data_IF_372026553043
#
_entry.id   IF_372026553043
#
_cell.length_a   1.000
_cell.length_b   1.000
_cell.length_c   1.000
_cell.angle_alpha   90.00
_cell.angle_beta   90.00
_cell.angle_gamma   90.00
#
_symmetry.space_group_name_H-M   'P 1'
#
loop_
_entity.id
_entity.type
_entity.pdbx_description
1 polymer ?
#
# COMPACT_ATOMS: atom_id res chain seq x y z
N UNK A 1 -13.62 12.03 4.90
CA UNK A 1 -14.92 10.91 4.66
C UNK A 1 -15.13 10.77 3.34
N UNK A 2 -14.63 9.59 2.59
CA UNK A 2 -15.02 9.54 0.97
C UNK A 2 -16.18 8.31 0.78
N UNK A 3 -16.94 8.32 0.52
CA UNK A 3 -18.09 7.84 0.14
C UNK A 3 -17.74 6.31 -0.25
N UNK A 4 -17.55 5.65 0.64
CA UNK A 4 -17.56 4.28 0.28
C UNK A 4 -19.27 3.62 -0.49
N UNK A 5 -19.79 3.68 -1.50
CA UNK A 5 -20.51 3.41 -2.62
C UNK A 5 -20.00 1.14 -2.38
N UNK A 6 -20.35 0.72 -1.07
CA UNK A 6 -20.41 -0.40 -1.57
C UNK A 6 -21.25 -0.67 -2.27
N UNK A 7 -21.02 -1.00 -3.74
CA UNK A 7 -21.70 -1.73 -4.72
C UNK A 7 -21.69 -3.12 -4.39
N UNK A 8 -22.37 -3.34 -3.37
CA UNK A 8 -23.02 -4.57 -3.75
C UNK A 8 -24.06 -5.15 -5.04
N UNK A 9 -22.94 -4.71 -6.32
CA UNK A 9 -24.02 -5.45 -6.88
C UNK A 9 -24.05 -6.83 -6.49
N UNK A 10 -25.26 -7.01 -5.72
CA UNK A 10 -26.24 -8.23 -6.31
C UNK A 10 -26.87 -7.98 -7.62
N UNK A 11 -26.19 -8.70 -8.57
CA UNK A 11 -26.53 -8.43 -9.73
C UNK A 11 -28.03 -9.95 -9.54
N UNK A 12 -29.02 -9.86 -9.19
CA UNK A 12 -29.73 -10.74 -8.96
C UNK A 12 -30.15 -11.32 -10.67
N UNK A 13 -29.14 -12.05 -11.06
CA UNK A 13 -29.42 -12.69 -12.28
C UNK A 13 -30.36 -13.05 -12.71
N UNK A 14 -31.44 -12.83 -12.68
CA UNK A 14 -33.03 -13.37 -13.01
C UNK A 14 -32.75 -13.77 -14.68
N UNK A 15 -32.40 -14.47 -14.75
CA UNK A 15 -32.17 -15.34 -16.39
C UNK A 15 -33.78 -15.49 -17.26
N UNK A 16 -34.23 -14.43 -17.59
CA UNK A 16 -35.92 -15.17 -18.53
C UNK A 16 -35.08 -15.15 -19.72
N UNK A 17 -35.37 -16.66 -19.75
CA UNK A 17 -34.89 -17.47 -21.23
C UNK A 17 -36.13 -16.75 -21.90
N UNK A 18 -35.62 -16.73 -23.61
CA UNK A 18 -36.38 -16.56 -24.66
C UNK A 18 -36.91 -18.13 -25.69
N UNK A 19 -37.71 -18.74 -25.78
CA UNK A 19 -37.58 -19.48 -25.92
C UNK A 19 -36.61 -20.36 -27.15
N UNK A 20 -36.16 -21.18 -26.78
CA UNK A 20 -34.73 -21.72 -27.28
C UNK A 20 -33.79 -23.25 -27.42
N UNK A 21 -33.36 -23.67 -27.96
CA UNK A 21 -32.49 -25.20 -27.68
C UNK A 21 -32.10 -24.99 -26.62
N UNK A 22 -31.61 -25.99 -25.62
CA UNK A 22 -31.04 -25.91 -24.45
C UNK A 22 -28.85 -25.35 -25.01
N UNK A 23 -29.02 -25.92 -26.05
CA UNK A 23 -27.65 -25.64 -26.87
C UNK A 23 -27.57 -24.22 -27.10
N UNK A 24 -28.82 -23.13 -27.29
CA UNK A 24 -28.69 -22.09 -27.86
C UNK A 24 -28.72 -21.62 -26.48
N UNK A 25 -29.38 -21.55 -25.05
CA UNK A 25 -29.12 -21.32 -23.97
C UNK A 25 -27.97 -21.80 -23.62
N UNK A 26 -27.11 -22.19 -23.67
CA UNK A 26 -25.82 -22.74 -22.96
C UNK A 26 -24.88 -21.86 -23.94
N UNK A 27 -25.14 -21.05 -25.06
CA UNK A 27 -23.85 -20.34 -25.58
C UNK A 27 -23.91 -19.09 -25.48
N UNK A 28 -25.33 -18.80 -24.94
CA UNK A 28 -25.74 -17.11 -24.73
C UNK A 28 -25.03 -17.13 -23.46
N UNK A 29 -25.13 -17.89 -22.51
CA UNK A 29 -24.79 -18.13 -21.01
C UNK A 29 -23.53 -18.10 -21.88
N UNK A 30 -22.64 -18.83 -22.18
CA UNK A 30 -21.21 -18.43 -22.24
C UNK A 30 -20.83 -17.31 -22.91
N UNK A 31 -21.45 -16.54 -23.47
CA UNK A 31 -21.31 -15.05 -24.03
C UNK A 31 -21.55 -14.54 -23.06
N UNK A 32 -22.19 -14.32 -22.05
CA UNK A 32 -22.33 -13.65 -21.07
C UNK A 32 -21.00 -13.71 -19.96
N UNK A 33 -21.24 -14.91 -19.32
CA UNK A 33 -20.15 -14.74 -18.52
C UNK A 33 -18.93 -14.62 -19.37
N UNK A 34 -18.67 -15.15 -20.70
CA UNK A 34 -17.11 -14.19 -21.15
C UNK A 34 -17.45 -12.74 -20.68
N UNK A 35 -18.26 -11.72 -20.90
CA UNK A 35 -17.98 -10.70 -21.53
C UNK A 35 -17.87 -9.97 -20.17
N UNK A 36 -19.04 -10.65 -19.03
CA UNK A 36 -18.31 -10.23 -17.67
C UNK A 36 -17.28 -10.54 -17.24
N UNK A 37 -17.01 -11.24 -17.23
CA UNK A 37 -15.21 -11.67 -16.31
C UNK A 37 -14.08 -11.17 -17.29
N UNK A 38 -14.03 -10.86 -18.62
CA UNK A 38 -13.35 -9.78 -18.99
C UNK A 38 -13.54 -8.59 -18.85
N UNK A 39 -14.78 -7.92 -18.40
CA UNK A 39 -15.10 -6.84 -17.83
C UNK A 39 -14.19 -6.49 -16.14
N UNK A 40 -14.69 -7.85 -15.78
CA UNK A 40 -14.19 -7.77 -13.99
C UNK A 40 -12.58 -7.50 -14.51
N UNK A 41 -12.16 -8.88 -14.91
CA UNK A 41 -10.25 -8.91 -14.81
C UNK A 41 -9.74 -7.37 -15.65
N UNK A 42 -10.47 -6.78 -16.61
CA UNK A 42 -9.99 -5.72 -16.95
C UNK A 42 -10.46 -4.20 -16.09
N UNK A 43 -11.12 -4.30 -15.13
CA UNK A 43 -11.40 -3.63 -13.72
C UNK A 43 -10.22 -4.08 -12.90
N UNK A 44 -10.32 -5.31 -12.71
CA UNK A 44 -9.00 -5.62 -11.45
C UNK A 44 -7.55 -5.14 -12.35
N UNK A 45 -7.44 -4.99 -13.13
CA UNK A 45 -6.11 -4.71 -13.58
C UNK A 45 -5.88 -3.42 -13.91
N UNK A 46 -7.01 -2.45 -13.73
CA UNK A 46 -7.28 -0.79 -13.68
C UNK A 46 -7.35 -0.52 -11.93
N UNK A 47 -8.05 -1.23 -11.34
CA UNK A 47 -7.64 -1.18 -9.41
C UNK A 47 -6.33 -1.45 -9.20
N UNK A 48 -5.86 -2.28 -9.92
CA UNK A 48 -4.14 -2.53 -9.23
C UNK A 48 -2.99 -1.70 -10.01
N UNK A 49 -3.22 -0.87 -11.03
CA UNK A 49 -2.59 -0.36 -10.98
C UNK A 49 -2.69 1.35 -10.47
N UNK A 50 -3.72 1.59 -9.68
CA UNK A 50 -4.16 2.47 -9.40
C UNK A 50 -3.82 2.74 -8.02
N UNK A 51 -3.65 1.21 -7.11
CA UNK A 51 -3.37 0.87 -6.25
C UNK A 51 -1.37 1.14 -6.22
N UNK A 52 -1.30 0.70 -7.04
CA UNK A 52 0.64 0.47 -6.94
C UNK A 52 0.94 2.06 -7.30
N UNK A 53 -0.28 3.52 -7.80
CA UNK A 53 0.03 4.97 -7.69
C UNK A 53 -0.43 5.46 -6.37
N UNK A 54 -1.39 4.86 -5.49
CA UNK A 54 -1.17 4.99 -4.45
C UNK A 54 -0.44 4.72 -3.51
N UNK A 55 0.13 3.67 -3.20
CA UNK A 55 0.69 2.95 -2.43
C UNK A 55 1.97 3.56 -2.41
N UNK A 56 2.76 4.12 -3.84
CA UNK A 56 3.79 5.03 -4.18
C UNK A 56 4.00 6.73 -3.08
N UNK A 57 2.41 6.87 -3.53
CA UNK A 57 2.13 8.10 -2.83
C UNK A 57 2.37 8.16 -1.39
N UNK A 58 2.01 7.45 -0.91
CA UNK A 58 1.66 6.93 0.80
C UNK A 58 2.77 7.16 1.11
N UNK A 59 3.52 5.91 0.38
CA UNK A 59 5.32 6.29 0.95
C UNK A 59 6.06 7.33 1.26
N UNK A 60 5.81 8.16 -0.34
CA UNK A 60 6.51 9.77 -0.31
C UNK A 60 5.83 10.63 0.83
N UNK A 61 4.62 10.07 1.27
CA UNK A 61 4.12 11.36 1.65
C UNK A 61 4.83 10.90 3.80
N UNK A 62 4.36 9.80 3.93
CA UNK A 62 4.91 8.96 5.19
C UNK A 62 6.81 9.14 5.39
N UNK A 63 7.54 9.00 4.30
CA UNK A 63 8.58 9.92 4.90
C UNK A 63 8.91 11.19 4.77
N UNK A 64 8.24 12.10 4.23
CA UNK A 64 8.47 13.57 3.79
C UNK A 64 8.00 14.29 5.63
N UNK A 65 6.53 13.51 6.16
CA UNK A 65 5.78 13.81 7.59
C UNK A 65 7.06 13.25 7.97
N UNK A 66 7.91 12.23 8.08
CA UNK A 66 8.84 11.81 9.15
C UNK A 66 10.18 13.12 8.98
N UNK A 67 10.59 13.24 7.60
CA UNK A 67 11.70 13.88 7.64
C UNK A 67 11.12 15.29 8.27
N UNK A 68 9.91 16.04 8.18
CA UNK A 68 9.35 17.53 9.06
C UNK A 68 9.56 17.46 10.37
N UNK A 69 8.59 16.13 10.92
CA UNK A 69 8.86 15.80 12.61
C UNK A 69 10.24 15.55 13.05
N UNK A 70 10.83 14.77 12.58
CA UNK A 70 13.02 15.38 12.90
C UNK A 70 13.19 16.65 12.87
N UNK A 71 13.07 17.07 11.94
CA UNK A 71 13.27 18.50 12.12
C UNK A 71 12.96 19.66 13.10
N UNK A 72 11.52 18.88 13.54
CA UNK A 72 10.82 19.87 14.71
C UNK A 72 11.32 19.52 15.64
N UNK A 73 11.72 17.99 15.94
CA UNK A 73 12.21 17.17 16.98
C UNK A 73 13.47 18.07 17.36
N UNK A 74 14.33 18.22 16.47
CA UNK A 74 15.37 18.74 16.52
C UNK A 74 15.69 20.46 17.17
N UNK A 75 14.74 20.73 16.87
CA UNK A 75 14.91 22.35 17.31
C UNK A 75 14.88 22.77 18.43
N UNK A 76 14.98 22.12 19.69
CA UNK A 76 15.38 22.56 20.84
C UNK A 76 17.01 22.68 21.26
N UNK A 77 17.83 21.61 20.42
CA UNK A 77 19.53 21.77 20.06
C UNK A 77 19.75 22.65 19.48
N UNK A 78 19.06 23.44 18.04
CA UNK A 78 19.24 24.61 17.67
C UNK A 78 19.12 25.99 18.38
N UNK A 79 17.85 25.94 19.59
CA UNK A 79 17.48 26.87 20.13
C UNK A 79 18.63 27.03 21.07
N UNK A 80 19.37 26.20 21.69
CA UNK A 80 20.30 25.92 22.96
C UNK A 80 21.34 26.17 22.07
N UNK A 81 22.31 26.12 21.40
CA UNK A 81 23.24 26.63 20.42
C UNK A 81 23.39 28.02 19.96
N UNK A 82 21.96 28.33 19.76
CA UNK A 82 21.41 30.11 19.46
C UNK A 82 21.89 30.95 20.69
N UNK A 83 21.40 30.47 21.84
CA UNK A 83 21.65 31.00 22.99
C UNK A 83 23.19 31.25 23.64
N UNK A 84 23.72 29.63 23.46
CA UNK A 84 25.19 29.44 23.96
C UNK A 84 25.86 30.48 23.32
N UNK A 85 25.78 30.70 21.94
CA UNK A 85 26.76 31.71 21.16
C UNK A 85 26.38 32.80 21.46
N UNK A 86 24.82 33.37 21.40
CA UNK A 86 25.07 34.43 22.01
C UNK A 86 25.41 35.08 23.83
N UNK A 87 25.48 34.40 24.42
CA UNK A 87 26.12 34.35 25.48
C UNK A 87 27.92 34.40 26.11
N UNK A 88 28.08 33.95 25.31
CA UNK A 88 29.55 33.45 24.89
C UNK A 88 30.57 34.84 24.27
N UNK A 89 29.50 35.18 23.74
CA UNK A 89 30.12 36.47 22.55
C UNK A 89 29.70 37.46 23.81
N UNK A 90 28.22 37.94 24.14
CA UNK A 90 28.25 38.87 25.63
C UNK A 90 29.86 38.80 27.05
N UNK A 91 30.08 37.73 27.06
CA UNK A 91 31.05 37.01 28.16
C UNK A 91 33.17 37.44 27.22
N UNK A 92 33.11 37.14 25.81
CA UNK A 92 34.20 36.68 25.31
C UNK A 92 34.67 35.68 25.02
N UNK A 93 33.83 34.57 25.57
CA UNK A 93 34.13 33.10 25.47
C UNK A 93 34.03 32.56 23.89
N UNK A 94 35.12 32.03 23.59
CA UNK A 94 35.28 31.15 22.54
C UNK A 94 34.82 29.92 22.73
N UNK A 95 33.60 29.61 21.74
CA UNK A 95 32.77 28.31 22.06
C UNK A 95 32.99 27.30 21.10
N UNK A 96 33.95 28.02 19.93
CA UNK A 96 33.66 27.52 18.43
C UNK A 96 33.79 25.62 18.48
N UNK A 97 34.86 25.20 18.99
CA UNK A 97 35.14 24.12 18.97
C UNK A 97 33.50 23.19 20.10
N UNK A 98 33.27 23.65 20.17
CA UNK A 98 32.53 22.97 21.28
C UNK A 98 31.18 22.80 20.72
N UNK A 99 30.72 23.69 19.82
CA UNK A 99 29.37 24.17 19.10
C UNK A 99 29.71 22.65 17.91
N UNK A 100 31.03 22.54 16.97
CA UNK A 100 31.07 22.04 16.04
C UNK A 100 31.19 20.83 16.26
N UNK A 101 31.98 20.54 17.32
CA UNK A 101 31.24 19.04 18.13
C UNK A 101 29.61 18.89 17.99
N UNK A 102 29.09 19.38 18.69
CA UNK A 102 28.01 19.32 18.58
C UNK A 102 26.72 19.43 17.33
N UNK A 103 27.46 19.80 16.82
CA UNK A 103 26.72 20.17 15.09
C UNK A 103 27.00 18.29 14.35
N UNK A 104 28.10 17.87 14.43
CA UNK A 104 28.88 16.83 14.24
C UNK A 104 27.69 16.08 14.60
N UNK A 105 27.43 15.60 16.15
CA UNK A 105 26.79 14.41 16.31
C UNK A 105 24.81 14.66 16.36
N UNK A 106 24.82 15.68 16.08
CA UNK A 106 23.18 15.99 15.89
C UNK A 106 22.98 15.71 14.55
N UNK A 107 24.18 16.33 13.67
CA UNK A 107 24.05 15.98 11.49
C UNK A 107 23.92 14.51 11.85
N UNK A 108 25.24 13.81 12.44
CA UNK A 108 25.21 12.06 12.76
C UNK A 108 23.74 11.62 13.09
N UNK A 109 23.45 12.12 14.33
CA UNK A 109 21.91 11.42 14.70
C UNK A 109 20.58 11.85 14.01
N UNK A 110 20.50 12.68 13.15
CA UNK A 110 19.48 13.42 12.09
C UNK A 110 19.84 12.46 11.36
N UNK A 111 21.00 12.22 10.64
CA UNK A 111 20.91 10.79 9.64
C UNK A 111 21.01 9.70 9.78
N UNK A 112 21.10 8.95 11.06
CA UNK A 112 20.73 7.94 11.51
C UNK A 112 19.11 7.92 11.31
N UNK A 113 18.33 8.45 11.96
CA UNK A 113 17.12 8.19 12.55
C UNK A 113 16.62 8.76 10.91
N UNK A 114 16.77 9.73 9.91
CA UNK A 114 16.44 9.70 8.42
C UNK A 114 16.81 8.30 7.49
N UNK A 115 17.62 7.58 7.99
CA UNK A 115 17.89 6.75 7.21
C UNK A 115 17.27 5.54 7.63
N UNK A 116 17.11 5.36 8.50
CA UNK A 116 16.11 4.05 9.50
C UNK A 116 14.74 4.47 8.62
N UNK A 117 14.01 5.67 8.71
CA UNK A 117 12.40 5.82 8.45
C UNK A 117 12.67 5.68 6.83
N UNK A 118 13.77 5.98 6.05
CA UNK A 118 13.52 5.46 4.53
C UNK A 118 13.48 3.90 4.61
N UNK A 119 14.62 3.20 5.35
CA UNK A 119 14.36 2.10 5.01
C UNK A 119 13.59 1.35 5.32
N UNK A 120 12.90 1.54 6.34
CA UNK A 120 11.46 1.04 6.99
C UNK A 120 10.37 1.09 6.26
N UNK A 121 9.86 2.52 5.45
CA UNK A 121 9.19 2.99 4.09
C UNK A 121 9.10 2.54 3.25
N UNK A 122 10.49 2.01 2.48
CA UNK A 122 10.68 1.85 1.23
C UNK A 122 10.39 -0.33 1.49
N UNK A 123 10.69 -0.25 2.59
CA UNK A 123 10.75 -2.11 2.62
C UNK A 123 9.04 -2.14 2.42
N UNK A 124 8.95 -1.48 3.37
CA UNK A 124 6.45 -1.99 2.95
C UNK A 124 6.13 -1.44 1.70
N UNK A 125 6.65 -0.40 1.22
CA UNK A 125 6.26 -0.43 -0.50
C UNK A 125 6.64 -1.81 -0.99
N UNK A 126 7.99 -2.03 -0.78
CA UNK A 126 8.15 -3.18 -1.71
C UNK A 126 7.20 -4.24 -1.16
N UNK A 127 6.98 -4.49 -0.22
CA UNK A 127 5.77 -5.61 0.32
C UNK A 127 4.53 -5.52 -0.23
N UNK A 128 3.81 -4.21 -0.43
CA UNK A 128 3.01 -3.72 -0.90
C UNK A 128 2.88 -4.45 -2.29
N UNK A 129 3.86 -3.52 -2.97
CA UNK A 129 4.06 -3.77 -4.29
C UNK A 129 4.50 -5.14 -5.22
N UNK A 130 4.77 -6.07 -4.45
CA UNK A 130 4.81 -7.62 -4.22
C UNK A 130 3.36 -8.03 -4.07
N UNK A 131 2.42 -7.30 -3.07
CA UNK A 131 1.37 -8.37 -2.97
C UNK A 131 0.14 -7.74 -4.15
N UNK A 132 0.57 -6.38 -4.84
CA UNK A 132 0.07 -6.14 -6.12
C UNK A 132 0.25 -7.14 -7.40
N UNK A 133 1.37 -7.27 -7.26
CA UNK A 133 1.90 -7.91 -8.44
C UNK A 133 1.14 -9.73 -8.39
N UNK A 134 1.46 -10.01 -7.23
CA UNK A 134 0.97 -11.69 -6.80
C UNK A 134 -0.60 -11.76 -6.84
N UNK A 135 -1.24 -10.22 -6.65
CA UNK A 135 -2.98 -10.27 -7.25
C UNK A 135 -3.15 -10.50 -8.62
N UNK A 136 -2.09 -9.71 -9.61
CA UNK A 136 -2.68 -10.19 -11.42
C UNK A 136 -2.34 -11.42 -11.59
N UNK A 137 -1.86 -12.72 -10.75
CA UNK A 137 -2.72 -13.82 -11.06
C UNK A 137 -4.24 -14.24 -10.71
N UNK A 138 -4.21 -14.08 -9.81
CA UNK A 138 -5.64 -14.62 -9.35
C UNK A 138 -6.82 -13.76 -9.68
N UNK A 139 -6.29 -12.56 -9.91
CA UNK A 139 -7.88 -11.44 -10.72
C UNK A 139 -7.45 -11.16 -12.16
N UNK A 140 -6.55 -11.36 -12.99
CA UNK A 140 -6.58 -11.45 -14.44
C UNK A 140 -6.33 -12.30 -14.90
N UNK A 141 -4.91 -13.34 -14.76
CA UNK A 141 -4.66 -13.89 -15.51
C UNK A 141 -5.07 -15.82 -15.31
N UNK A 142 -5.29 -16.02 -13.82
CA UNK A 142 -6.07 -17.13 -13.74
C UNK A 142 -7.60 -17.21 -14.19
N UNK A 143 -8.27 -16.02 -13.95
CA UNK A 143 -9.73 -16.03 -14.43
C UNK A 143 -9.40 -15.69 -16.17
N UNK A 144 -8.86 -15.49 -16.83
CA UNK A 144 -8.97 -15.48 -18.48
C UNK A 144 -8.64 -17.01 -19.18
N UNK A 145 -7.45 -17.66 -18.57
CA UNK A 145 -7.37 -19.25 -18.43
C UNK A 145 -8.49 -20.01 -18.40
N UNK A 146 -9.37 -19.93 -17.47
CA UNK A 146 -10.62 -20.62 -17.06
C UNK A 146 -11.61 -20.41 -17.93
N UNK A 147 -11.80 -19.20 -18.33
CA UNK A 147 -12.89 -18.90 -19.35
C UNK A 147 -12.27 -19.71 -21.04
N UNK A 148 -10.96 -19.89 -20.96
CA UNK A 148 -10.52 -20.63 -22.33
C UNK A 148 -11.01 -21.89 -22.14
N UNK A 149 -11.19 -22.69 -21.01
CA UNK A 149 -10.94 -23.83 -20.48
C UNK A 149 -12.84 -23.91 -20.69
N UNK A 150 -13.76 -22.96 -20.08
CA UNK A 150 -15.08 -23.10 -20.32
C UNK A 150 -15.54 -22.93 -21.67
N UNK A 151 -15.19 -22.09 -22.70
CA UNK A 151 -15.04 -22.10 -24.26
C UNK A 151 -15.08 -23.47 -25.02
N UNK A 152 -14.04 -24.16 -24.48
CA UNK A 152 -13.26 -25.60 -25.09
C UNK A 152 -14.61 -26.36 -24.78
N UNK A 153 -14.73 -26.31 -23.57
CA UNK A 153 -16.03 -27.42 -22.90
C UNK A 153 -17.34 -26.87 -24.15
N UNK A 154 -18.00 -25.97 -23.70
CA UNK A 154 -19.19 -25.39 -24.52
C UNK A 154 -18.79 -25.74 -26.26
N UNK A 155 -17.91 -25.51 -26.87
CA UNK A 155 -17.34 -25.70 -27.79
C UNK A 155 -17.73 -27.23 -28.26
N UNK A 156 -17.13 -28.29 -27.56
CA UNK A 156 -17.70 -29.64 -27.99
C UNK A 156 -18.75 -30.19 -27.53
N UNK A 157 -19.99 -29.55 -26.59
CA UNK A 157 -20.89 -30.08 -26.48
C UNK A 157 -22.27 -30.35 -27.52
N UNK A 158 -22.71 -31.17 -27.75
CA UNK A 158 -23.01 -31.25 -29.26
C UNK A 158 -24.94 -31.66 -28.82
N UNK A 159 -25.27 -31.82 -27.41
CA UNK A 159 -26.47 -32.24 -27.69
C UNK A 159 -26.85 -31.48 -26.22
N UNK A 160 -28.57 -32.14 -26.15
CA UNK A 160 -29.41 -31.07 -25.03
C UNK A 160 -28.96 -31.71 -23.45
N UNK A 161 -28.64 -33.20 -22.95
CA UNK A 161 -27.99 -33.67 -22.03
C UNK A 161 -26.60 -33.02 -21.66
N UNK A 162 -25.46 -32.91 -22.47
CA UNK A 162 -24.77 -32.05 -22.04
C UNK A 162 -24.84 -30.59 -21.93
N UNK A 163 -25.87 -29.99 -22.79
CA UNK A 163 -26.17 -28.58 -22.28
C UNK A 163 -26.54 -28.28 -21.34
N UNK A 164 -27.47 -28.79 -20.73
CA UNK A 164 -28.08 -29.02 -19.34
C UNK A 164 -27.10 -28.69 -17.78
N UNK A 165 -26.37 -30.05 -18.08
CA UNK A 165 -25.36 -30.36 -17.31
C UNK A 165 -24.57 -29.13 -17.09
N UNK A 166 -23.67 -29.07 -18.69
CA UNK A 166 -22.39 -27.85 -18.66
C UNK A 166 -23.48 -26.62 -17.85
N UNK A 167 -24.31 -26.09 -18.07
CA UNK A 167 -25.22 -24.63 -18.09
C UNK A 167 -24.82 -24.40 -16.24
N UNK A 168 -25.31 -25.81 -15.32
CA UNK A 168 -24.77 -25.93 -14.13
C UNK A 168 -23.00 -25.66 -13.76
N UNK A 169 -22.44 -26.33 -14.82
CA UNK A 169 -20.92 -26.39 -13.97
C UNK A 169 -20.62 -24.75 -14.10
N UNK A 170 -21.08 -24.26 -15.25
CA UNK A 170 -20.63 -23.11 -15.97
C UNK A 170 -21.54 -21.79 -15.03
N UNK A 171 -22.38 -21.52 -14.48
CA UNK A 171 -22.57 -20.96 -13.63
C UNK A 171 -21.68 -21.28 -11.91
N UNK A 172 -21.73 -22.12 -11.95
CA UNK A 172 -20.39 -22.47 -10.43
C UNK A 172 -19.16 -21.87 -10.89
N UNK A 173 -18.61 -22.21 -11.68
CA UNK A 173 -17.30 -21.63 -11.88
C UNK A 173 -17.38 -20.26 -12.36
N UNK A 174 -18.07 -19.52 -12.77
CA UNK A 174 -18.78 -18.19 -12.91
C UNK A 174 -18.64 -17.65 -11.50
N UNK A 175 -19.03 -18.11 -10.82
CA UNK A 175 -19.30 -17.41 -9.40
C UNK A 175 -18.21 -18.10 -8.57
N UNK A 176 -17.47 -19.14 -8.47
CA UNK A 176 -15.57 -19.44 -8.10
C UNK A 176 -15.16 -18.37 -8.90
N UNK A 177 -14.91 -17.99 -10.03
CA UNK A 177 -14.24 -16.94 -11.01
C UNK A 177 -14.29 -15.13 -10.15
N UNK A 178 -15.49 -15.21 -9.99
CA UNK A 178 -15.82 -13.78 -9.55
C UNK A 178 -15.29 -13.73 -7.98
N UNK A 179 -15.82 -14.79 -7.43
CA UNK A 179 -15.05 -15.03 -6.56
C UNK A 179 -14.43 -14.43 -5.70
N UNK A 180 -12.94 -15.46 -6.82
CA UNK A 180 -11.87 -14.97 -6.51
C UNK A 180 -11.34 -13.86 -6.81
N UNK A 181 -12.00 -13.36 -7.88
CA UNK A 181 -11.43 -11.68 -8.39
C UNK A 181 -11.67 -10.69 -7.19
N UNK A 182 -12.26 -10.68 -6.80
CA UNK A 182 -13.00 -9.95 -5.81
C UNK A 182 -12.29 -10.37 -4.58
N UNK A 183 -12.36 -11.35 -3.78
CA UNK A 183 -11.25 -11.36 -2.60
C UNK A 183 -10.04 -11.44 -3.02
N UNK A 184 -9.12 -11.37 -4.22
CA UNK A 184 -7.58 -10.71 -4.27
C UNK A 184 -7.76 -9.24 -4.65
N UNK A 185 -8.12 -8.67 -4.82
CA UNK A 185 -8.96 -7.42 -4.90
C UNK A 185 -9.06 -6.73 -3.77
N UNK A 186 -9.67 -7.06 -2.75
CA UNK A 186 -10.32 -6.58 -1.58
C UNK A 186 -8.93 -7.20 -0.65
N UNK A 187 -8.58 -7.86 -0.53
CA UNK A 187 -7.42 -7.84 0.28
C UNK A 187 -5.91 -7.34 -0.05
N UNK A 188 -6.20 -6.86 -1.68
CA UNK A 188 -4.63 -6.09 -1.72
C UNK A 188 -4.87 -4.31 -1.30
N UNK A 189 -6.39 -4.40 -1.79
CA UNK A 189 -7.08 -2.85 -1.29
C UNK A 189 -6.89 -2.68 0.16
N UNK A 190 -7.21 -3.30 1.43
CA UNK A 190 -6.99 -3.43 2.62
C UNK A 190 -5.85 -3.60 2.98
N UNK A 191 -4.66 -4.22 2.50
CA UNK A 191 -3.44 -3.63 2.89
C UNK A 191 -2.87 -2.47 2.38
N UNK A 192 -3.01 -1.72 1.22
CA UNK A 192 -3.07 -0.49 0.56
C UNK A 192 -3.16 1.11 1.35
N UNK A 193 -4.66 0.58 1.80
CA UNK A 193 -5.40 1.66 2.66
C UNK A 193 -5.51 1.16 4.00
N UNK A 194 -5.29 0.55 4.73
CA UNK A 194 -4.88 -0.28 5.94
C UNK A 194 -3.96 -0.65 6.52
N UNK A 195 -3.31 -1.77 6.42
CA UNK A 195 -2.24 -2.17 6.63
C UNK A 195 -0.86 -1.20 6.33
N UNK A 196 -0.63 -1.35 5.37
CA UNK A 196 0.26 -0.20 5.06
C UNK A 196 0.59 0.76 6.12
N UNK A 197 -0.45 1.77 6.24
CA UNK A 197 -0.44 2.88 7.12
C UNK A 197 -0.02 2.57 8.64
N UNK A 198 -0.97 1.38 9.10
CA UNK A 198 -0.32 0.89 10.36
C UNK A 198 1.10 0.06 10.34
N UNK A 199 1.53 -0.32 9.45
CA UNK A 199 2.63 -1.01 9.80
C UNK A 199 3.54 0.38 9.33
N UNK A 200 3.46 1.70 8.82
CA UNK A 200 3.87 2.21 8.53
C UNK A 200 4.71 3.16 10.23
N UNK A 201 3.08 3.50 11.05
CA UNK A 201 3.11 4.27 12.10
C UNK A 201 3.68 3.75 13.24
N UNK A 202 3.32 2.13 13.30
CA UNK A 202 4.87 1.18 14.35
C UNK A 202 5.93 1.32 14.57
N UNK A 203 6.28 1.78 13.30
CA UNK A 203 8.09 1.73 13.38
C UNK A 203 8.94 2.42 12.34
N UNK A 204 8.07 3.82 12.36
CA UNK A 204 8.54 5.11 11.59
C UNK A 204 9.98 6.33 12.73
N UNK A 205 9.11 6.43 14.11
CA UNK A 205 9.68 7.36 14.68
C UNK A 205 9.02 6.97 16.24
N UNK A 206 10.50 7.14 17.63
CA UNK A 206 10.87 7.03 18.56
C UNK A 206 10.79 8.26 19.19
N UNK A 207 10.22 9.58 19.33
CA UNK A 207 10.38 10.97 19.87
C UNK A 207 10.77 11.19 21.11
N UNK A 208 10.84 10.15 22.23
CA UNK A 208 10.88 9.92 23.71
C UNK A 208 12.79 9.17 23.56
N UNK A 209 12.89 8.34 22.59
CA UNK A 209 14.06 7.96 22.50
C UNK A 209 15.06 9.05 21.44
N UNK A 210 14.57 9.76 20.46
CA UNK A 210 15.33 10.43 20.16
C UNK A 210 15.51 12.13 20.47
N UNK A 211 14.48 12.53 21.63
CA UNK A 211 14.69 13.47 22.30
C UNK A 211 16.20 13.04 23.76
N UNK A 212 15.73 11.91 24.50
CA UNK A 212 16.64 11.97 25.13
C UNK A 212 18.42 11.54 24.87
N UNK A 213 18.47 11.13 22.81
CA UNK A 213 19.83 10.97 22.89
C UNK A 213 20.04 12.45 22.19
N UNK A 214 19.08 13.39 21.86
CA UNK A 214 19.67 14.99 21.40
C UNK A 214 19.78 15.58 22.73
N UNK A 215 19.54 15.09 24.02
CA UNK A 215 19.19 15.69 25.25
C UNK A 215 20.77 15.59 25.67
N UNK A 216 21.22 14.05 25.82
CA UNK A 216 22.79 14.36 25.70
C UNK A 216 23.62 14.69 24.58
N UNK A 217 23.30 15.17 23.76
CA UNK A 217 24.14 15.99 22.50
C UNK A 217 24.36 17.40 23.49
N UNK A 218 23.20 18.47 23.88
CA UNK A 218 23.14 19.21 24.88
C UNK A 218 24.02 19.56 25.38
N UNK A 219 23.69 18.42 26.43
CA UNK A 219 24.42 18.36 27.64
C UNK A 219 25.99 18.26 27.86
N UNK A 220 26.70 17.67 26.45
CA UNK A 220 27.83 17.21 26.50
C UNK A 220 28.90 18.65 25.71
N UNK A 221 28.11 19.43 24.58
CA UNK A 221 28.08 21.06 24.78
C UNK A 221 28.19 21.55 25.96
N UNK A 222 27.07 21.35 26.47
CA UNK A 222 27.52 22.40 27.77
C UNK A 222 28.19 22.19 28.89
N UNK A 223 28.84 21.02 29.05
CA UNK A 223 30.06 20.14 29.97
C UNK A 223 30.97 21.08 29.03
N UNK A 224 31.42 20.76 27.47
CA UNK A 224 32.66 21.00 26.88
C UNK A 224 32.97 22.93 27.17
N UNK A 225 31.34 23.64 27.28
CA UNK A 225 31.75 25.47 27.05
C UNK A 225 32.10 25.41 28.81
N UNK A 226 31.48 24.72 29.91
CA UNK A 226 31.74 24.78 31.22
C UNK A 226 32.95 24.47 31.21
N UNK A 227 34.12 24.04 30.89
CA UNK A 227 35.19 23.55 30.99
C UNK A 227 36.16 24.60 30.26
N UNK A 228 35.89 25.63 29.13
CA UNK A 228 36.36 26.18 28.52
C UNK A 228 36.53 28.08 28.97
#
# INVERSE_FOLDING_TARGET
MFFRAILLICVGFSIASPVGTHLDELKELMSRIDTHIRSETNNAAFVLRSLNVALSYYANDAHRTYINDLTEAAQPYWTFIAVAEREAAERGQNIDFCVERGHNEIYALNNTYANAAYENVYAELAIGQKLIDNTYGPARDEPNDKLQEMHARVNVCNNEACAVQLQDELNREYSDISASIAASLDKTEHYVYVEFHENIEEHIFNPARYTEDMNRIIGDVEHCISQN
#
